data_IF_754706936164
#
_entry.id   IF_754706936164
#
_cell.length_a   1.000
_cell.length_b   1.000
_cell.length_c   1.000
_cell.angle_alpha   90.00
_cell.angle_beta   90.00
_cell.angle_gamma   90.00
#
_symmetry.space_group_name_H-M   'P 1'
#
loop_
_entity.id
_entity.type
_entity.pdbx_description
1 polymer ?
#
# COMPACT_ATOMS: atom_id res chain seq x y z
N UNK A 1 -1.99 -20.70 7.55
CA UNK A 1 -2.75 -19.90 7.28
C UNK A 1 -1.98 -18.33 6.95
N UNK A 2 -2.03 -18.28 5.51
CA UNK A 2 -1.20 -16.71 5.69
C UNK A 2 -2.20 -16.11 6.62
N UNK A 3 -1.34 -14.51 7.35
CA UNK A 3 -2.36 -13.65 8.00
C UNK A 3 -2.14 -12.38 6.88
N UNK A 4 -3.08 -11.66 6.01
CA UNK A 4 -2.52 -10.39 6.15
C UNK A 4 -2.36 -9.33 7.06
N UNK A 5 -1.15 -8.44 5.89
CA UNK A 5 -0.67 -8.11 6.73
C UNK A 5 -1.41 -6.10 6.55
N UNK A 6 -2.42 -6.40 7.17
CA UNK A 6 -2.22 -4.21 6.91
C UNK A 6 -1.58 -3.45 6.86
N UNK A 7 -0.92 -2.38 5.93
CA UNK A 7 -0.32 -1.66 6.67
C UNK A 7 -0.69 -0.22 6.45
N UNK A 8 -0.45 0.55 7.75
CA UNK A 8 -0.48 1.93 7.27
C UNK A 8 -1.77 2.50 7.33
N UNK A 9 -3.14 2.34 7.81
CA UNK A 9 -3.84 3.98 7.60
C UNK A 9 -3.26 4.57 7.85
N UNK A 10 -2.81 5.52 7.14
CA UNK A 10 -2.76 7.46 7.43
C UNK A 10 -4.33 7.84 7.83
N UNK A 11 -4.65 7.32 8.80
CA UNK A 11 -5.77 8.17 9.77
C UNK A 11 -6.32 7.18 10.15
N UNK A 12 -5.94 7.05 11.65
CA UNK A 12 -6.92 6.17 12.49
C UNK A 12 -7.43 7.40 13.47
N UNK A 13 -8.80 7.35 12.56
CA UNK A 13 -10.27 7.50 12.87
C UNK A 13 -11.25 6.68 13.39
N UNK A 14 -11.29 6.43 14.77
CA UNK A 14 -11.99 5.60 15.03
C UNK A 14 -13.44 5.98 14.70
N UNK A 15 -14.75 4.88 14.14
CA UNK A 15 -15.95 5.54 14.18
C UNK A 15 -16.46 6.08 14.90
N UNK A 16 -16.46 7.00 15.51
CA UNK A 16 -16.72 8.14 16.54
C UNK A 16 -16.85 9.16 16.46
N UNK A 17 -17.50 10.08 15.32
CA UNK A 17 -17.37 11.38 15.21
C UNK A 17 -18.33 11.70 14.22
N UNK A 18 -19.48 13.02 14.41
CA UNK A 18 -20.41 13.10 13.38
C UNK A 18 -19.25 14.01 12.26
N UNK A 19 -18.45 13.80 12.06
CA UNK A 19 -17.84 14.33 10.62
C UNK A 19 -18.02 13.79 9.50
N UNK A 20 -18.00 14.21 8.14
CA UNK A 20 -18.64 13.89 7.00
C UNK A 20 -17.70 12.48 6.87
N UNK A 21 -18.23 11.73 6.32
CA UNK A 21 -18.06 9.82 6.20
C UNK A 21 -16.92 10.03 4.62
N UNK A 22 -15.74 10.12 4.69
CA UNK A 22 -14.93 9.89 3.36
C UNK A 22 -14.88 8.69 2.80
N UNK A 23 -15.07 8.39 1.37
CA UNK A 23 -15.11 7.40 0.41
C UNK A 23 -14.10 7.05 0.66
N UNK A 24 -13.67 5.55 0.48
CA UNK A 24 -12.32 5.10 0.87
C UNK A 24 -12.31 4.05 -0.65
N UNK A 25 -11.04 3.88 -1.18
CA UNK A 25 -10.47 2.77 -2.33
C UNK A 25 -9.65 2.13 -1.51
N UNK A 26 -9.47 0.95 -1.51
CA UNK A 26 -8.81 -0.33 -1.40
C UNK A 26 -8.09 -0.34 -2.13
N UNK A 27 -6.60 -0.83 -1.80
CA UNK A 27 -5.43 -0.94 -3.09
C UNK A 27 -4.90 -2.11 -2.87
N UNK A 28 -4.79 -2.84 -3.79
CA UNK A 28 -3.88 -4.41 -3.98
C UNK A 28 -1.97 -3.25 -3.60
N UNK A 29 -1.33 -4.24 -3.47
CA UNK A 29 0.10 -3.77 -3.59
C UNK A 29 0.87 -4.74 -5.30
N UNK A 30 0.52 -5.92 -5.15
CA UNK A 30 1.37 -6.40 -6.06
C UNK A 30 1.00 -6.94 -7.52
N UNK A 31 1.15 -6.62 -8.18
CA UNK A 31 0.39 -6.53 -9.71
C UNK A 31 -0.55 -5.14 -9.72
N UNK A 32 -0.96 -4.25 -8.63
CA UNK A 32 -2.11 -2.89 -8.45
C UNK A 32 -0.71 -1.92 -8.89
N UNK A 33 -0.07 -1.50 -7.70
CA UNK A 33 0.62 -0.35 -7.30
C UNK A 33 2.19 -0.35 -7.83
N UNK A 34 2.96 -1.89 -7.82
CA UNK A 34 4.49 -2.47 -8.42
C UNK A 34 3.40 -3.67 -9.19
N UNK A 35 5.01 -4.02 -10.27
CA UNK A 35 5.08 -4.89 -10.71
C UNK A 35 5.03 -6.14 -10.16
N UNK A 36 4.01 -6.98 -10.06
CA UNK A 36 4.14 -8.51 -9.90
C UNK A 36 5.39 -9.63 -10.17
N UNK A 37 6.16 -9.77 -8.95
CA UNK A 37 7.52 -10.25 -8.70
C UNK A 37 7.12 -11.88 -8.31
N UNK A 38 5.82 -12.24 -7.90
CA UNK A 38 5.89 -13.84 -7.08
C UNK A 38 6.12 -13.30 -5.80
N UNK A 39 7.03 -13.03 -5.26
CA UNK A 39 7.69 -12.56 -4.38
C UNK A 39 8.89 -11.86 -4.13
N UNK A 40 8.69 -10.60 -4.49
CA UNK A 40 9.81 -9.34 -4.23
C UNK A 40 10.34 -9.70 -2.88
N UNK A 41 11.78 -9.99 -3.28
CA UNK A 41 12.47 -10.42 -1.77
C UNK A 41 13.49 -9.52 -2.14
N UNK A 42 13.90 -8.68 -3.13
CA UNK A 42 14.94 -7.71 -3.23
C UNK A 42 14.45 -6.62 -3.71
N UNK A 43 15.06 -5.03 -3.41
CA UNK A 43 14.88 -4.23 -3.59
C UNK A 43 14.56 -3.03 -5.16
N UNK A 44 16.05 -3.87 -5.57
CA UNK A 44 15.64 -3.78 -6.97
C UNK A 44 14.96 -3.72 -7.80
N UNK A 45 14.29 -5.14 -7.57
CA UNK A 45 13.08 -5.40 -8.34
C UNK A 45 11.79 -4.89 -8.07
N UNK A 46 12.06 -3.37 -7.37
CA UNK A 46 11.00 -3.07 -6.99
C UNK A 46 10.55 -2.28 -8.50
N UNK A 47 9.26 -2.20 -8.77
CA UNK A 47 9.19 -1.22 -10.12
C UNK A 47 7.51 -1.10 -10.12
N UNK A 48 7.63 0.34 -9.78
CA UNK A 48 5.93 1.06 -9.68
C UNK A 48 5.52 1.00 -11.37
N UNK A 49 3.98 0.55 -11.45
CA UNK A 49 3.13 0.14 -12.41
C UNK A 49 2.97 1.87 -13.53
N UNK A 50 3.26 2.08 -14.73
CA UNK A 50 3.07 3.32 -15.35
C UNK A 50 1.41 3.42 -15.27
N UNK A 51 1.13 4.95 -14.84
CA UNK A 51 -0.03 5.96 -14.48
C UNK A 51 -0.74 5.33 -13.04
N UNK A 52 0.48 4.59 -12.48
CA UNK A 52 -0.33 4.52 -10.83
C UNK A 52 -0.25 6.14 -10.12
N UNK A 53 0.89 6.83 -10.04
CA UNK A 53 0.74 7.90 -9.54
C UNK A 53 -0.07 9.19 -10.32
N UNK A 54 -0.41 9.19 -11.00
CA UNK A 54 -1.31 9.60 -11.40
C UNK A 54 -2.94 9.42 -11.26
N UNK A 55 -3.20 8.10 -11.26
CA UNK A 55 -4.40 7.68 -10.75
C UNK A 55 -4.82 8.01 -9.12
N UNK A 56 -3.79 7.48 -8.13
CA UNK A 56 -3.89 7.76 -7.16
C UNK A 56 -3.64 9.55 -6.77
N UNK A 57 -2.95 10.44 -7.74
CA UNK A 57 -3.11 11.69 -7.58
C UNK A 57 -4.27 12.20 -7.86
N UNK A 58 -5.10 11.37 -9.00
CA UNK A 58 -6.75 11.74 -9.32
C UNK A 58 -7.75 11.09 -8.17
N UNK A 59 -7.69 10.10 -7.47
CA UNK A 59 -8.02 9.53 -6.22
C UNK A 59 -8.22 10.66 -5.52
N UNK A 60 -6.81 10.82 -4.81
CA UNK A 60 -6.64 11.91 -3.76
C UNK A 60 -7.27 12.96 -4.14
N UNK A 61 -7.08 13.83 -5.39
CA UNK A 61 -7.80 15.01 -5.34
C UNK A 61 -9.57 14.81 -5.65
N UNK A 62 -10.00 14.01 -5.65
CA UNK A 62 -11.24 13.52 -5.45
C UNK A 62 -11.31 13.49 -3.85
N UNK A 63 -11.17 13.42 -3.22
CA UNK A 63 -11.75 13.24 -1.47
C UNK A 63 -11.24 11.72 -1.11
N UNK A 64 -10.78 11.03 -2.05
CA UNK A 64 -10.56 10.21 -1.16
C UNK A 64 -9.92 9.08 -0.60
N UNK A 65 -10.32 8.67 0.65
CA UNK A 65 -9.13 7.49 1.00
C UNK A 65 -8.31 6.57 0.44
N UNK A 66 -7.03 6.61 0.67
CA UNK A 66 -6.40 5.46 0.35
C UNK A 66 -5.54 4.80 0.98
N UNK A 67 -6.16 2.94 0.68
CA UNK A 67 -5.51 2.22 1.54
C UNK A 67 -5.19 0.99 1.01
N UNK A 68 -3.88 0.78 1.78
CA UNK A 68 -3.22 -0.74 0.92
C UNK A 68 -3.28 -1.54 1.71
N UNK A 69 -4.01 -2.71 0.66
CA UNK A 69 -4.18 -4.25 1.55
C UNK A 69 -2.83 -4.88 0.53
N UNK A 70 -2.47 -5.75 0.87
CA UNK A 70 -1.57 -6.83 0.61
C UNK A 70 -1.33 -8.18 1.19
N UNK A 71 -1.34 -8.93 0.77
CA UNK A 71 -0.95 -10.23 1.73
C UNK A 71 0.14 -10.93 1.31
N UNK A 72 1.52 -11.01 2.36
CA UNK A 72 2.67 -10.65 2.43
C UNK A 72 3.39 -12.66 2.54
N UNK A 73 2.57 -13.33 1.72
CA UNK A 73 2.76 -14.82 2.30
C UNK A 73 4.45 -15.11 1.97
N UNK A 74 5.00 -14.60 1.73
CA UNK A 74 6.39 -14.97 1.61
C UNK A 74 7.70 -15.02 2.86
N UNK A 75 7.10 -14.05 3.76
CA UNK A 75 6.87 -14.08 5.22
C UNK A 75 6.73 -15.54 5.89
N UNK A 76 5.87 -16.00 6.15
CA UNK A 76 5.55 -17.24 6.87
C UNK A 76 6.43 -18.42 5.55
N UNK A 77 6.87 -18.19 4.66
CA UNK A 77 7.68 -19.32 3.70
C UNK A 77 8.82 -18.73 3.82
N UNK A 78 9.60 -17.80 4.64
CA UNK A 78 11.07 -17.56 4.81
C UNK A 78 11.61 -16.81 3.79
N UNK A 79 10.87 -16.46 2.85
CA UNK A 79 11.62 -15.96 1.70
C UNK A 79 12.35 -14.63 1.75
N UNK A 80 11.72 -13.54 3.21
CA UNK A 80 11.66 -12.48 3.21
C UNK A 80 11.47 -12.14 4.79
N UNK A 81 11.96 -11.22 5.55
CA UNK A 81 11.21 -11.48 6.77
C UNK A 81 10.19 -10.16 6.83
N UNK A 82 9.46 -9.73 7.86
CA UNK A 82 8.97 -8.79 7.90
C UNK A 82 9.58 -7.12 7.70
N UNK A 83 10.50 -7.03 8.36
CA UNK A 83 11.17 -5.68 8.20
C UNK A 83 11.75 -5.73 6.28
N UNK A 84 11.69 -6.31 6.10
CA UNK A 84 11.90 -6.16 4.50
C UNK A 84 10.68 -5.52 3.93
N UNK A 85 9.80 -6.30 4.15
CA UNK A 85 8.00 -6.22 4.08
C UNK A 85 8.21 -4.40 4.02
N UNK A 86 8.27 -4.28 4.80
CA UNK A 86 7.61 -2.74 6.18
C UNK A 86 8.99 -1.34 4.97
N UNK A 87 10.34 -2.09 4.46
CA UNK A 87 11.32 -1.71 3.78
C UNK A 87 10.84 -1.12 2.42
N UNK A 88 9.97 -2.55 1.84
CA UNK A 88 9.14 -1.78 0.49
C UNK A 88 8.31 -0.88 0.63
N UNK A 89 7.28 -0.51 1.90
CA UNK A 89 6.07 0.00 1.79
C UNK A 89 7.30 1.25 1.90
N UNK A 90 8.11 1.73 2.64
CA UNK A 90 8.72 2.87 2.41
C UNK A 90 9.27 3.27 1.29
N UNK A 91 9.27 2.47 0.95
CA UNK A 91 9.87 2.76 -0.27
C UNK A 91 9.06 2.92 -1.79
N UNK A 92 7.97 2.78 -1.46
CA UNK A 92 6.64 2.63 -1.83
C UNK A 92 6.03 4.10 -2.16
N UNK A 93 5.78 4.63 -0.49
CA UNK A 93 5.70 5.99 0.07
C UNK A 93 6.53 6.82 -0.76
N UNK A 94 7.52 6.68 -0.44
CA UNK A 94 8.71 7.35 -1.36
C UNK A 94 8.75 7.66 -2.57
N UNK A 95 8.05 6.68 -3.15
CA UNK A 95 8.16 7.18 -5.21
C UNK A 95 6.70 7.67 -5.22
N UNK A 96 5.99 7.25 -4.34
CA UNK A 96 4.16 8.07 -4.92
C UNK A 96 4.06 8.99 -4.17
N UNK A 97 4.52 9.51 -2.75
CA UNK A 97 4.87 10.66 -2.07
C UNK A 97 3.28 10.27 -1.63
N UNK A 98 3.85 11.25 0.07
CA UNK A 98 2.74 10.87 1.35
C UNK A 98 1.39 11.24 0.43
N UNK A 99 0.58 10.23 1.38
CA UNK A 99 -1.04 10.51 1.30
C UNK A 99 -1.17 11.93 2.02
N UNK A 100 -1.80 12.71 1.70
CA UNK A 100 -1.64 13.81 1.79
C UNK A 100 -2.34 14.29 3.39
N UNK A 101 -1.78 14.93 4.27
CA UNK A 101 -2.13 14.58 5.71
C UNK A 101 -3.31 15.12 5.85
#
# INVERSE_FOLDING_TARGET
MPRAVVLGASALAAPGGDGPVRPAVFLDRDGTLIREAHYLSRMEDLEVLPGVPEGLGRLRRAGFALVGVTNQSGVARGYFDLSFVEAVHREIDRRLGPAAA
#
